data_IF_162342020708
#
_entry.id   IF_162342020708
#
_cell.length_a   1.000
_cell.length_b   1.000
_cell.length_c   1.000
_cell.angle_alpha   90.00
_cell.angle_beta   90.00
_cell.angle_gamma   90.00
#
_symmetry.space_group_name_H-M   'P 1'
#
loop_
_entity.id
_entity.type
_entity.pdbx_description
1 polymer ?
#
# COMPACT_ATOMS: atom_id res chain seq x y z
N UNK A 1 14.31 50.46 11.66
CA UNK A 1 13.80 49.71 10.88
C UNK A 1 14.33 48.97 10.03
N UNK A 2 15.11 47.42 10.52
CA UNK A 2 15.53 45.99 9.27
C UNK A 2 16.20 45.69 9.51
N UNK A 3 16.63 45.70 10.88
CA UNK A 3 17.77 44.22 11.23
C UNK A 3 16.68 42.97 12.30
N UNK A 4 15.83 43.63 12.38
CA UNK A 4 14.92 42.35 12.82
C UNK A 4 14.25 41.32 11.42
N UNK A 5 13.98 41.31 10.86
CA UNK A 5 14.01 40.92 9.39
C UNK A 5 14.83 40.24 8.64
N UNK A 6 15.90 40.80 8.53
CA UNK A 6 17.14 40.26 8.04
C UNK A 6 17.81 39.02 8.98
N UNK A 7 17.20 38.90 10.30
CA UNK A 7 17.69 37.99 11.69
C UNK A 7 17.12 36.89 11.21
N UNK A 8 15.53 37.12 11.21
CA UNK A 8 14.24 36.17 10.71
C UNK A 8 15.07 35.14 9.67
N UNK A 9 15.21 35.78 8.57
CA UNK A 9 15.41 35.14 7.43
C UNK A 9 16.07 34.12 7.71
N UNK A 10 17.26 34.59 7.82
CA UNK A 10 19.03 33.75 8.40
C UNK A 10 18.73 32.54 9.46
N UNK A 11 18.31 32.54 10.36
CA UNK A 11 17.42 31.56 11.39
C UNK A 11 16.38 30.92 10.64
N UNK A 12 15.42 31.05 9.12
CA UNK A 12 14.41 30.14 9.38
C UNK A 12 15.45 29.37 7.89
N UNK A 13 16.26 29.96 7.56
CA UNK A 13 17.53 29.20 6.38
C UNK A 13 18.25 27.88 6.98
N UNK A 14 18.88 28.25 8.83
CA UNK A 14 19.53 27.50 9.25
C UNK A 14 18.84 26.22 9.61
N UNK A 15 17.64 26.21 10.05
CA UNK A 15 16.63 25.50 10.67
C UNK A 15 16.02 24.65 9.14
N UNK A 16 16.05 25.18 8.06
CA UNK A 16 15.55 24.43 6.67
C UNK A 16 17.02 23.54 6.18
N UNK A 17 18.45 23.99 7.14
CA UNK A 17 19.65 23.21 6.77
C UNK A 17 19.31 22.08 7.22
N UNK A 18 19.32 22.34 8.57
CA UNK A 18 19.15 21.55 9.39
C UNK A 18 18.36 19.99 9.33
N UNK A 19 17.31 20.42 8.74
CA UNK A 19 16.47 19.80 8.94
C UNK A 19 16.53 19.02 7.32
N UNK A 20 17.08 19.77 6.46
CA UNK A 20 17.32 18.74 5.49
C UNK A 20 18.34 17.67 5.55
N UNK A 21 20.01 18.32 6.16
CA UNK A 21 20.85 17.73 6.65
C UNK A 21 20.21 15.93 7.62
N UNK A 22 19.47 16.17 8.43
CA UNK A 22 18.62 15.20 9.25
C UNK A 22 18.23 14.34 8.35
N UNK A 23 17.39 14.50 7.18
CA UNK A 23 16.56 14.16 6.53
C UNK A 23 17.69 13.72 5.66
N UNK A 24 18.41 14.25 4.87
CA UNK A 24 19.48 13.48 4.09
C UNK A 24 20.63 12.25 4.86
N UNK A 25 21.11 12.21 5.93
CA UNK A 25 21.53 11.80 6.86
C UNK A 25 20.65 10.75 7.16
N UNK A 26 19.43 10.25 7.36
CA UNK A 26 18.50 9.63 7.94
C UNK A 26 18.43 8.97 6.47
N UNK A 27 17.91 9.23 5.59
CA UNK A 27 17.63 8.65 4.06
C UNK A 27 18.84 7.70 3.77
N UNK A 28 20.68 8.32 4.02
CA UNK A 28 21.33 7.43 3.99
C UNK A 28 21.76 6.07 4.88
N UNK A 29 21.23 6.46 6.30
CA UNK A 29 21.25 5.45 7.07
C UNK A 29 20.36 4.25 6.84
N UNK A 30 18.89 4.65 6.25
CA UNK A 30 17.60 3.51 6.01
C UNK A 30 18.09 3.27 4.93
N UNK A 31 19.03 3.46 3.34
CA UNK A 31 19.41 3.07 2.61
C UNK A 31 20.61 1.68 3.33
N UNK A 32 21.74 2.37 3.51
CA UNK A 32 22.70 1.40 4.19
C UNK A 32 22.25 0.43 5.22
N UNK A 33 21.46 0.32 5.71
CA UNK A 33 21.04 -0.65 6.43
C UNK A 33 19.89 -0.74 6.81
N UNK A 34 19.48 -1.49 5.70
CA UNK A 34 18.18 -1.94 6.04
C UNK A 34 17.40 -2.62 7.57
N UNK A 35 17.77 -3.44 8.11
CA UNK A 35 16.91 -3.62 9.09
C UNK A 35 16.99 -2.64 10.55
N UNK A 36 17.49 -1.60 10.10
CA UNK A 36 17.56 -0.49 11.18
C UNK A 36 16.68 0.73 10.94
N UNK A 37 16.00 0.38 9.71
CA UNK A 37 14.87 1.99 8.91
C UNK A 37 14.30 2.38 10.44
N UNK A 38 13.27 1.14 10.83
CA UNK A 38 12.22 2.12 11.43
C UNK A 38 13.19 2.59 12.89
N UNK A 39 13.87 1.76 13.17
CA UNK A 39 14.86 2.65 14.41
C UNK A 39 15.47 4.09 14.04
N UNK A 40 16.29 4.11 12.90
CA UNK A 40 16.42 5.49 12.04
C UNK A 40 15.64 6.97 12.13
N UNK A 41 14.30 5.89 11.44
CA UNK A 41 13.06 6.83 11.53
C UNK A 41 12.79 8.01 12.60
N UNK A 42 12.60 6.93 13.62
CA UNK A 42 12.15 7.36 15.31
C UNK A 42 13.27 8.31 15.74
N UNK A 43 14.16 7.40 15.67
CA UNK A 43 15.79 8.51 16.26
C UNK A 43 15.38 9.41 16.05
N UNK A 44 15.63 10.37 14.45
CA UNK A 44 15.44 11.01 13.80
C UNK A 44 14.37 12.43 14.35
N UNK A 45 13.18 11.69 14.07
CA UNK A 45 12.35 12.33 14.47
C UNK A 45 12.45 12.63 15.81
N UNK A 46 13.00 12.38 17.20
CA UNK A 46 12.84 12.04 18.41
C UNK A 46 14.20 13.39 18.27
N UNK A 47 15.22 13.54 17.49
CA UNK A 47 16.60 14.20 17.51
C UNK A 47 15.43 15.66 16.83
N UNK A 48 15.16 15.67 16.10
CA UNK A 48 13.87 17.03 15.69
C UNK A 48 13.57 17.76 16.68
N UNK A 49 12.15 16.59 17.47
CA UNK A 49 11.34 16.83 18.46
C UNK A 49 12.25 17.93 19.29
N UNK A 50 13.59 17.04 20.03
CA UNK A 50 14.24 17.23 21.59
C UNK A 50 14.67 19.03 20.98
N UNK A 51 15.51 19.12 19.56
CA UNK A 51 16.05 20.67 18.97
C UNK A 51 15.43 21.77 19.24
N UNK A 52 14.03 21.43 18.73
CA UNK A 52 13.10 22.00 18.63
C UNK A 52 12.95 22.42 19.95
N UNK A 53 12.46 21.83 20.43
CA UNK A 53 12.06 22.18 22.54
C UNK A 53 12.76 22.30 22.94
N UNK A 54 14.27 22.19 22.79
CA UNK A 54 15.35 22.99 23.41
C UNK A 54 15.58 24.22 22.99
N UNK A 55 15.15 25.08 22.08
CA UNK A 55 15.32 26.56 21.80
C UNK A 55 16.84 26.43 21.04
N UNK A 56 17.14 25.31 20.17
CA UNK A 56 18.85 25.51 19.79
C UNK A 56 19.14 26.35 18.49
N UNK A 57 17.79 26.53 17.92
CA UNK A 57 17.84 27.80 17.02
C UNK A 57 16.72 29.00 17.33
N UNK A 58 16.92 30.24 17.60
CA UNK A 58 16.21 31.39 17.74
C UNK A 58 15.07 31.35 17.22
N UNK A 59 13.93 31.55 17.72
CA UNK A 59 13.12 31.79 16.80
C UNK A 59 12.20 30.12 16.28
N UNK A 60 12.96 29.32 16.36
CA UNK A 60 12.47 28.06 16.10
C UNK A 60 11.78 27.26 17.91
N UNK A 61 10.56 27.07 17.68
CA UNK A 61 10.29 26.20 18.80
C UNK A 61 8.83 25.01 18.15
N UNK A 62 9.50 24.14 18.86
CA UNK A 62 8.69 22.48 18.47
C UNK A 62 8.32 21.65 19.66
N UNK A 63 7.20 21.41 19.94
CA UNK A 63 7.02 21.00 21.47
C UNK A 63 6.39 19.40 20.85
N UNK A 64 6.64 18.47 21.66
CA UNK A 64 6.32 17.16 21.94
C UNK A 64 4.77 17.07 21.35
N UNK A 65 3.92 17.71 22.04
CA UNK A 65 2.30 18.30 21.68
C UNK A 65 2.32 18.58 20.06
N UNK A 66 3.00 19.60 19.88
CA UNK A 66 2.80 20.15 18.30
C UNK A 66 3.46 18.49 17.55
N UNK A 67 4.46 17.92 17.83
CA UNK A 67 4.83 16.61 16.86
C UNK A 67 3.57 15.79 17.01
N UNK A 68 2.78 15.73 17.91
CA UNK A 68 1.82 14.49 17.74
C UNK A 68 0.68 15.34 17.38
N UNK A 69 0.52 16.39 17.44
CA UNK A 69 -0.86 17.13 16.35
C UNK A 69 -0.44 16.89 14.75
N UNK A 70 0.70 16.77 14.35
CA UNK A 70 1.36 16.38 13.12
C UNK A 70 1.09 15.29 12.39
N UNK A 71 0.90 14.32 13.60
CA UNK A 71 0.77 12.92 13.14
C UNK A 71 -0.52 12.65 11.78
N UNK A 72 -0.82 12.45 10.97
CA UNK A 72 -2.23 12.04 10.23
C UNK A 72 -2.49 11.05 10.56
N UNK A 73 -3.03 10.71 11.69
CA UNK A 73 -4.56 9.86 12.13
C UNK A 73 -5.14 9.07 11.11
N UNK A 74 -5.49 9.85 10.23
CA UNK A 74 -6.35 9.29 9.09
C UNK A 74 -5.47 8.00 8.41
N UNK A 75 -4.32 8.82 7.76
CA UNK A 75 -3.68 7.83 7.10
C UNK A 75 -2.50 6.89 7.58
N UNK A 76 -2.99 6.66 8.84
CA UNK A 76 -2.35 5.61 9.90
C UNK A 76 -3.45 4.45 10.01
N UNK A 77 -4.66 5.49 10.43
CA UNK A 77 -5.96 4.50 10.55
C UNK A 77 -6.09 3.61 9.11
N UNK A 78 -5.75 4.27 7.80
CA UNK A 78 -6.20 3.27 6.43
C UNK A 78 -5.06 3.00 6.49
N UNK A 79 -3.83 2.63 6.67
CA UNK A 79 -2.73 1.60 6.24
C UNK A 79 -3.04 0.51 7.09
N UNK A 80 -3.51 1.10 8.20
CA UNK A 80 -3.61 -0.31 9.56
C UNK A 80 -4.89 -1.10 9.13
N UNK A 81 -6.14 -0.29 8.69
CA UNK A 81 -6.94 -1.38 8.22
C UNK A 81 -6.65 -1.71 7.05
N UNK A 82 -6.77 -0.98 5.96
CA UNK A 82 -6.64 -2.01 4.96
C UNK A 82 -5.37 -3.42 4.95
N UNK A 83 -4.30 -3.07 5.65
CA UNK A 83 -3.47 -4.04 5.89
C UNK A 83 -3.77 -5.00 6.42
N UNK A 84 -5.34 -4.87 7.72
CA UNK A 84 -5.22 -5.75 8.73
C UNK A 84 -6.41 -6.71 7.43
N UNK A 85 -7.37 -6.05 7.14
CA UNK A 85 -8.58 -6.45 6.11
C UNK A 85 -7.72 -7.64 4.90
N UNK A 86 -6.59 -7.12 4.12
CA UNK A 86 -6.13 -7.64 2.95
C UNK A 86 -5.00 -8.77 3.85
N UNK A 87 -4.59 -8.74 5.21
CA UNK A 87 -3.94 -10.10 5.55
C UNK A 87 -5.06 -11.06 6.07
N UNK A 88 -6.69 -10.88 6.11
CA UNK A 88 -7.50 -11.69 6.02
C UNK A 88 -8.03 -12.32 5.37
N UNK A 89 -7.80 -11.43 4.21
CA UNK A 89 -8.01 -12.15 2.97
C UNK A 89 -6.92 -12.90 2.40
N UNK A 90 -6.19 -12.66 2.34
CA UNK A 90 -4.80 -13.52 1.89
C UNK A 90 -5.02 -14.50 2.85
N UNK A 91 -5.08 -14.82 3.82
CA UNK A 91 -5.53 -16.25 4.99
C UNK A 91 -6.53 -17.07 4.12
N UNK A 92 -7.71 -16.11 3.71
CA UNK A 92 -8.98 -16.66 3.19
C UNK A 92 -8.66 -17.99 1.78
N UNK A 93 -7.52 -17.72 1.29
CA UNK A 93 -6.83 -18.75 0.23
C UNK A 93 -7.35 -18.05 -1.23
N UNK A 94 -8.71 -17.18 -1.15
CA UNK A 94 -9.56 -16.64 -2.24
C UNK A 94 -7.96 -16.20 -3.09
N UNK A 95 -7.50 -15.37 -3.25
CA UNK A 95 -6.42 -14.91 -4.44
C UNK A 95 -5.83 -15.95 -5.26
N UNK A 96 -5.27 -17.08 -4.39
CA UNK A 96 -4.65 -18.25 -4.77
C UNK A 96 -6.00 -18.52 -5.73
N UNK A 97 -6.70 -19.28 -5.21
CA UNK A 97 -7.74 -20.18 -6.14
C UNK A 97 -8.27 -19.35 -7.36
N UNK A 98 -8.20 -18.13 -7.44
CA UNK A 98 -8.65 -17.47 -8.43
C UNK A 98 -7.76 -17.45 -9.51
N UNK A 99 -6.12 -17.36 -9.35
CA UNK A 99 -4.87 -17.57 -9.98
C UNK A 99 -4.50 -18.98 -10.43
N UNK A 100 -5.25 -19.98 -9.91
CA UNK A 100 -5.06 -21.47 -10.23
C UNK A 100 -6.30 -21.64 -11.35
N UNK A 101 -7.72 -20.97 -11.28
CA UNK A 101 -8.55 -21.06 -12.43
C UNK A 101 -7.99 -20.33 -12.95
N UNK A 102 -7.10 -19.19 -13.50
CA UNK A 102 -6.69 -18.25 -14.50
C UNK A 102 -5.91 -19.10 -15.37
N UNK A 103 -4.93 -19.76 -14.47
CA UNK A 103 -4.03 -20.66 -15.33
C UNK A 103 -4.45 -21.92 -15.48
N UNK A 104 -5.17 -22.21 -15.41
CA UNK A 104 -6.01 -23.71 -15.93
C UNK A 104 -6.77 -23.23 -17.29
N UNK A 105 -7.67 -21.92 -17.56
CA UNK A 105 -8.08 -21.33 -18.85
C UNK A 105 -7.07 -21.02 -19.54
N UNK A 106 -5.64 -21.51 -19.64
CA UNK A 106 -4.73 -20.61 -20.32
C UNK A 106 -4.14 -21.54 -21.52
N UNK A 107 -4.14 -21.38 -22.81
CA UNK A 107 -3.75 -22.71 -23.40
C UNK A 107 -2.33 -22.57 -23.67
N UNK A 108 -1.25 -22.04 -23.14
CA UNK A 108 0.15 -21.74 -23.36
C UNK A 108 0.55 -21.08 -22.40
N UNK A 109 1.89 -21.15 -21.60
CA UNK A 109 2.92 -20.76 -20.49
C UNK A 109 3.07 -19.20 -20.89
N UNK A 110 3.11 -18.64 -22.26
CA UNK A 110 3.18 -17.28 -22.47
C UNK A 110 1.60 -16.46 -22.00
N UNK A 111 0.96 -17.15 -22.12
CA UNK A 111 -1.13 -16.56 -22.23
C UNK A 111 -0.85 -16.64 -20.24
N UNK A 112 -0.01 -17.91 -19.74
CA UNK A 112 -0.66 -18.14 -17.92
C UNK A 112 0.42 -17.06 -17.09
N UNK A 113 1.66 -16.73 -17.94
CA UNK A 113 2.43 -15.61 -17.33
C UNK A 113 1.98 -14.47 -17.63
N UNK A 114 1.68 -14.63 -18.73
CA UNK A 114 1.05 -12.72 -19.10
C UNK A 114 -0.61 -12.40 -18.04
N UNK A 115 -1.56 -13.47 -18.08
CA UNK A 115 -2.75 -13.45 -17.27
C UNK A 115 -2.31 -13.93 -15.79
N UNK A 116 -1.50 -14.59 -15.11
CA UNK A 116 -0.74 -14.18 -14.13
C UNK A 116 -0.23 -12.68 -13.10
N UNK A 117 0.09 -12.18 -14.34
CA UNK A 117 0.85 -10.60 -13.89
C UNK A 117 -0.28 -9.88 -14.36
N UNK A 118 -1.06 -10.01 -15.13
CA UNK A 118 -2.26 -8.55 -15.20
C UNK A 118 -3.17 -9.06 -14.06
N UNK A 119 -3.37 -10.28 -13.97
CA UNK A 119 -4.28 -10.67 -12.57
C UNK A 119 -3.53 -10.05 -10.99
N UNK A 120 -2.04 -10.39 -11.12
CA UNK A 120 -1.25 -9.50 -9.85
C UNK A 120 -1.76 -8.40 -9.71
N UNK A 121 -1.31 -7.69 -10.87
CA UNK A 121 -1.67 -6.24 -11.15
C UNK A 121 -2.90 -5.87 -10.69
N UNK A 122 -4.32 -6.51 -11.02
CA UNK A 122 -5.64 -6.04 -10.93
C UNK A 122 -5.95 -6.26 -9.49
N UNK A 123 -5.24 -7.27 -8.70
CA UNK A 123 -5.12 -7.30 -6.97
C UNK A 123 -4.44 -6.49 -6.85
N UNK A 124 -3.23 -6.27 -6.94
CA UNK A 124 -2.39 -4.64 -6.51
C UNK A 124 -3.33 -3.45 -6.36
N UNK A 125 -4.03 -3.21 -7.60
CA UNK A 125 -4.50 -1.99 -7.26
C UNK A 125 -5.36 -1.75 -5.87
N UNK A 126 -5.86 -3.05 -4.82
CA UNK A 126 -6.51 -2.72 -4.29
C UNK A 126 -5.90 -3.15 -2.95
N UNK A 127 -5.07 -3.76 -3.38
CA UNK A 127 -4.04 -5.06 -2.05
C UNK A 127 -2.47 -4.30 -2.37
N UNK A 128 -1.84 -4.30 -1.25
CA UNK A 128 -0.58 -3.67 -1.19
C UNK A 128 0.50 -4.99 -2.23
N UNK A 129 1.55 -4.44 -2.73
CA UNK A 129 1.82 -5.22 -3.86
C UNK A 129 2.85 -5.68 -3.44
N UNK A 130 2.88 -5.82 -2.21
CA UNK A 130 4.08 -6.78 -1.76
C UNK A 130 3.58 -8.35 -1.13
N UNK A 131 2.16 -8.50 -0.87
CA UNK A 131 1.22 -9.02 -0.65
C UNK A 131 0.80 -9.72 -1.51
N UNK A 132 0.31 -9.05 -2.84
CA UNK A 132 0.02 -10.05 -4.07
C UNK A 132 0.77 -10.63 -4.34
N UNK A 133 2.16 -10.22 -4.33
CA UNK A 133 3.23 -11.25 -4.70
C UNK A 133 3.69 -12.52 -4.19
N UNK A 134 3.37 -11.96 -2.92
CA UNK A 134 3.57 -13.64 -1.86
C UNK A 134 2.11 -14.41 -2.16
N UNK A 135 0.85 -13.95 -2.81
CA UNK A 135 -0.33 -14.47 -2.61
C UNK A 135 -0.07 -15.72 -4.08
N UNK A 136 0.85 -14.68 -5.05
CA UNK A 136 0.35 -15.33 -6.68
C UNK A 136 1.86 -16.02 -7.01
N UNK A 137 2.75 -16.09 -6.35
CA UNK A 137 4.01 -16.60 -6.53
C UNK A 137 3.97 -17.93 -5.88
N UNK A 138 3.59 -19.19 -5.37
CA UNK A 138 3.59 -19.95 -5.18
C UNK A 138 2.59 -20.79 -6.16
N UNK A 139 1.46 -20.09 -7.03
CA UNK A 139 1.02 -20.09 -8.09
C UNK A 139 2.10 -20.18 -9.17
N UNK A 140 2.49 -19.15 -9.51
CA UNK A 140 3.77 -19.39 -10.80
C UNK A 140 4.90 -20.43 -10.41
N UNK A 141 5.17 -20.87 -9.12
CA UNK A 141 6.35 -21.76 -8.70
C UNK A 141 5.70 -23.06 -9.40
N UNK A 142 4.81 -23.31 -9.03
CA UNK A 142 4.06 -24.68 -8.86
C UNK A 142 3.66 -25.17 -10.27
N UNK A 143 3.34 -23.78 -11.23
CA UNK A 143 3.29 -23.80 -13.06
C UNK A 143 4.95 -24.14 -13.74
N UNK A 144 5.67 -23.75 -12.68
CA UNK A 144 7.32 -23.37 -13.48
C UNK A 144 8.00 -24.99 -12.64
N UNK A 145 7.58 -25.74 -11.98
CA UNK A 145 7.96 -26.80 -11.43
C UNK A 145 7.81 -27.77 -12.11
N UNK A 146 5.92 -27.93 -12.64
CA UNK A 146 5.23 -28.76 -13.18
C UNK A 146 6.21 -28.96 -14.81
N UNK A 147 6.47 -27.42 -15.67
CA UNK A 147 6.81 -27.22 -17.16
C UNK A 147 8.40 -27.56 -17.06
N UNK A 148 9.01 -27.68 -15.65
CA UNK A 148 10.28 -27.71 -15.59
C UNK A 148 11.07 -26.24 -16.44
N UNK A 149 10.31 -24.88 -15.89
CA UNK A 149 10.88 -24.09 -16.89
C UNK A 149 11.74 -23.36 -15.39
N UNK A 150 12.19 -22.25 -15.84
CA UNK A 150 13.27 -21.11 -14.35
C UNK A 150 11.61 -20.43 -13.96
N UNK A 151 11.51 -20.68 -12.95
CA UNK A 151 10.59 -19.12 -12.54
C UNK A 151 11.07 -17.95 -12.39
N UNK A 152 12.60 -17.67 -12.35
CA UNK A 152 12.49 -16.36 -12.25
C UNK A 152 11.92 -15.00 -12.82
N UNK A 153 11.78 -15.09 -14.37
CA UNK A 153 11.29 -14.13 -14.99
C UNK A 153 9.95 -14.26 -14.72
N UNK A 154 8.98 -15.45 -14.64
CA UNK A 154 7.49 -14.99 -14.24
C UNK A 154 7.73 -14.29 -13.41
N UNK A 155 8.03 -14.98 -11.92
CA UNK A 155 8.16 -13.74 -10.73
C UNK A 155 8.37 -12.62 -11.33
N UNK A 156 9.71 -12.19 -11.75
CA UNK A 156 9.72 -10.68 -11.89
C UNK A 156 8.72 -10.11 -12.31
N UNK A 157 8.04 -10.63 -13.43
CA UNK A 157 6.42 -10.42 -13.96
C UNK A 157 5.29 -9.77 -13.47
N UNK A 158 5.39 -10.83 -12.49
CA UNK A 158 4.25 -10.62 -11.35
C UNK A 158 4.43 -9.57 -10.40
N UNK A 159 5.74 -9.65 -10.13
CA UNK A 159 6.48 -8.40 -9.12
C UNK A 159 6.18 -6.88 -9.95
N UNK A 160 6.64 -7.07 -10.89
CA UNK A 160 6.43 -5.64 -11.89
C UNK A 160 5.17 -5.22 -12.09
N UNK A 161 4.50 -5.75 -12.81
CA UNK A 161 2.68 -5.57 -12.67
C UNK A 161 1.81 -5.27 -11.20
N UNK A 162 2.50 -5.82 -10.64
CA UNK A 162 1.87 -5.60 -9.06
C UNK A 162 2.37 -4.09 -8.43
N UNK A 163 3.67 -4.19 -8.32
CA UNK A 163 4.32 -2.79 -8.13
C UNK A 163 3.70 -1.88 -9.05
N UNK A 164 3.34 -2.01 -10.02
CA UNK A 164 2.89 -0.70 -11.28
C UNK A 164 1.32 -0.46 -10.93
N UNK A 165 1.00 -1.44 -10.70
CA UNK A 165 -0.77 -1.30 -10.71
C UNK A 165 -0.82 -0.96 -9.28
N UNK A 166 -0.19 -0.80 -7.85
CA UNK A 166 -0.24 -0.44 -6.99
C UNK A 166 -0.63 0.48 -6.95
N UNK A 167 0.05 1.50 -7.65
CA UNK A 167 -0.28 3.00 -8.05
C UNK A 167 -1.79 3.76 -8.20
N UNK A 168 -2.08 2.61 -8.71
CA UNK A 168 -3.55 2.47 -9.88
C UNK A 168 -5.05 3.48 -8.75
N UNK A 169 -4.58 3.05 -7.53
CA UNK A 169 -5.58 3.62 -7.00
C UNK A 169 -5.48 4.27 -5.17
N UNK A 170 -6.22 4.70 -4.70
CA UNK A 170 -5.73 4.93 -3.50
C UNK A 170 -5.65 3.90 -2.28
N UNK A 171 -5.87 2.70 -2.48
CA UNK A 171 -5.32 1.91 -1.20
C UNK A 171 -4.47 0.63 -2.03
N UNK A 172 -4.50 1.02 -2.89
CA UNK A 172 -3.57 -0.27 -3.69
C UNK A 172 -1.91 -0.33 -3.18
N UNK A 173 -1.60 1.26 -2.86
CA UNK A 173 -0.30 1.38 -2.01
C UNK A 173 0.24 2.06 -0.89
N UNK A 174 0.67 1.97 -0.10
CA UNK A 174 1.11 3.53 1.14
C UNK A 174 1.76 4.38 0.32
N UNK A 175 2.08 4.18 -0.12
CA UNK A 175 2.48 5.55 -1.02
C UNK A 175 1.65 6.68 -1.73
N UNK A 176 0.68 5.50 -2.54
CA UNK A 176 -0.77 6.26 -2.97
C UNK A 176 -2.22 7.08 -1.72
N UNK A 177 -1.61 6.11 -0.69
CA UNK A 177 -2.00 7.04 0.92
C UNK A 177 -1.79 8.27 0.82
N UNK A 178 -0.86 8.22 0.90
CA UNK A 178 0.34 9.00 1.52
C UNK A 178 0.46 10.45 0.27
N UNK A 179 0.30 10.13 -0.95
CA UNK A 179 0.38 10.84 -2.08
C UNK A 179 -1.26 11.78 -2.10
N UNK A 180 -2.29 10.91 -1.96
CA UNK A 180 -3.70 11.25 -1.71
C UNK A 180 -4.01 12.17 -0.63
N UNK A 181 -3.01 12.32 0.86
CA UNK A 181 -2.73 13.38 1.52
C UNK A 181 -2.82 14.05 1.82
N UNK A 182 -1.96 14.38 0.61
CA UNK A 182 -0.33 15.58 0.05
C UNK A 182 -1.50 15.93 -0.67
N UNK A 183 -2.07 15.75 -1.62
CA UNK A 183 -2.77 16.15 -2.60
C UNK A 183 -4.38 16.32 -2.32
N UNK A 184 -4.88 15.72 -1.15
CA UNK A 184 -6.10 16.31 -1.01
C UNK A 184 -7.31 15.46 -1.46
N UNK A 185 -6.49 13.93 -2.15
CA UNK A 185 -7.38 13.35 -2.97
C UNK A 185 -8.25 12.45 -2.41
N UNK A 186 -9.57 11.85 -3.40
CA UNK A 186 -10.52 11.13 -2.84
C UNK A 186 -10.14 9.95 -3.62
N UNK A 187 -10.87 8.59 -3.00
CA UNK A 187 -10.78 7.22 -3.89
C UNK A 187 -10.71 8.00 -5.66
N UNK A 188 -11.95 8.26 -5.76
CA UNK A 188 -12.41 8.48 -7.47
C UNK A 188 -11.50 10.15 -8.07
N UNK A 189 -10.95 10.35 -7.42
CA UNK A 189 -10.06 11.70 -7.61
C UNK A 189 -8.97 10.96 -8.74
N UNK A 190 -8.89 9.60 -7.91
CA UNK A 190 -7.48 8.61 -9.02
C UNK A 190 -8.05 8.10 -10.27
N UNK A 191 -9.27 7.96 -10.45
CA UNK A 191 -9.62 7.87 -11.94
C UNK A 191 -10.05 9.65 -12.59
N UNK A 192 -11.02 10.36 -12.02
CA UNK A 192 -11.25 11.58 -12.40
C UNK A 192 -10.94 13.07 -11.44
N UNK A 193 -9.72 13.87 -12.07
CA UNK A 193 -9.40 14.97 -10.97
C UNK A 193 -10.10 16.10 -11.77
N UNK A 194 -10.36 17.23 -11.29
CA UNK A 194 -11.12 18.37 -11.70
C UNK A 194 -10.99 18.14 -13.42
N UNK A 195 -12.10 17.08 -13.36
CA UNK A 195 -12.49 17.02 -14.58
C UNK A 195 -11.11 16.25 -16.02
N UNK A 196 -10.19 16.10 -15.51
CA UNK A 196 -8.77 15.63 -16.37
C UNK A 196 -8.94 13.96 -15.92
N UNK A 197 -8.13 12.88 -16.94
CA UNK A 197 -7.86 11.90 -16.43
C UNK A 197 -7.03 11.82 -15.42
N UNK A 198 -7.06 11.07 -14.36
CA UNK A 198 -6.60 10.76 -12.85
C UNK A 198 -5.18 9.99 -13.45
N UNK A 199 -4.28 9.38 -12.39
CA UNK A 199 -3.23 8.65 -12.14
C UNK A 199 -3.75 7.29 -12.61
N UNK A 200 -4.46 6.98 -12.51
CA UNK A 200 -5.26 5.35 -12.68
C UNK A 200 -5.14 4.81 -14.45
N UNK A 201 -5.18 5.87 -15.16
CA UNK A 201 -5.67 5.98 -16.79
C UNK A 201 -3.73 5.62 -16.93
N UNK A 202 -2.50 7.06 -16.18
CA UNK A 202 -1.45 6.66 -16.89
C UNK A 202 -1.18 5.47 -16.17
N UNK A 203 -1.32 5.07 -14.96
CA UNK A 203 -0.92 3.57 -14.63
C UNK A 203 -1.79 2.06 -15.87
N UNK A 204 -2.24 2.18 -16.07
CA UNK A 204 -2.92 1.47 -16.72
C UNK A 204 -2.11 1.59 -18.46
N UNK A 205 -2.43 3.26 -19.29
CA UNK A 205 -1.59 2.92 -20.10
C UNK A 205 0.05 1.83 -20.10
N UNK A 206 0.58 2.27 -18.90
CA UNK A 206 1.92 1.41 -18.44
C UNK A 206 2.04 0.01 -18.30
N UNK A 207 0.66 -0.39 -17.60
CA UNK A 207 0.24 -1.64 -17.81
C UNK A 207 0.28 -2.41 -19.42
N UNK A 208 -0.45 -1.56 -20.08
CA UNK A 208 -0.72 -1.95 -21.39
C UNK A 208 0.79 -2.14 -21.90
N UNK A 209 1.99 -1.44 -21.85
CA UNK A 209 3.11 -1.03 -22.61
C UNK A 209 3.87 -2.47 -21.40
N UNK A 210 3.56 -2.90 -20.59
CA UNK A 210 4.36 -3.83 -19.90
C UNK A 210 3.91 -4.82 -20.00
N UNK A 211 2.52 -5.12 -20.90
CA UNK A 211 1.99 -6.32 -21.30
C UNK A 211 2.74 -6.82 -22.77
N UNK A 212 2.93 -5.66 -23.26
CA UNK A 212 3.63 -5.77 -24.39
C UNK A 212 4.89 -6.29 -24.64
N UNK A 213 5.35 -5.80 -23.35
CA UNK A 213 7.31 -6.43 -23.55
C UNK A 213 6.74 -7.73 -22.55
N UNK A 214 5.50 -8.24 -21.95
CA UNK A 214 5.70 -9.51 -21.63
C UNK A 214 5.51 -10.50 -22.69
N UNK A 215 4.28 -10.46 -23.78
CA UNK A 215 3.92 -10.76 -24.95
C UNK A 215 5.69 -10.92 -25.68
N UNK A 216 5.81 -10.16 -26.09
CA UNK A 216 6.99 -10.49 -27.21
C UNK A 216 8.65 -11.23 -25.90
N UNK A 217 8.63 -10.66 -24.73
CA UNK A 217 9.72 -11.58 -23.83
C UNK A 217 9.46 -13.32 -24.13
N UNK A 218 8.16 -13.61 -24.02
CA UNK A 218 7.36 -15.01 -24.05
C UNK A 218 7.19 -15.72 -25.36
N UNK A 219 7.24 -14.80 -26.02
CA UNK A 219 6.82 -15.25 -27.55
C UNK A 219 7.11 -16.40 -27.65
N UNK A 220 8.31 -17.26 -27.42
CA UNK A 220 8.73 -18.95 -27.66
C UNK A 220 8.11 -19.52 -26.80
N UNK A 221 7.44 -19.53 -25.80
CA UNK A 221 6.99 -20.19 -24.96
C UNK A 221 5.52 -20.37 -25.55
N UNK A 222 5.49 -21.50 -25.93
CA UNK A 222 4.13 -22.01 -26.22
C UNK A 222 3.78 -23.37 -26.01
N UNK A 223 4.22 -24.11 -24.91
CA UNK A 223 4.01 -24.96 -24.33
C UNK A 223 2.75 -25.04 -23.63
N UNK A 224 1.73 -26.43 -23.49
CA UNK A 224 0.80 -26.31 -22.97
C UNK A 224 0.36 -26.31 -21.57
N UNK A 225 -0.08 -25.41 -20.69
CA UNK A 225 0.00 -25.55 -19.37
C UNK A 225 -1.73 -26.43 -18.92
N UNK A 226 -1.53 -27.69 -18.22
CA UNK A 226 -2.71 -28.11 -17.64
C UNK A 226 -2.45 -28.61 -15.84
N UNK A 227 -2.69 -27.04 -15.02
CA UNK A 227 -3.00 -27.19 -13.55
C UNK A 227 -4.13 -28.48 -13.92
N UNK A 228 -4.17 -28.88 -12.84
CA UNK A 228 -5.51 -29.53 -12.25
C UNK A 228 -5.65 -29.39 -10.73
N UNK A 229 -4.57 -28.76 -9.94
CA UNK A 229 -4.59 -28.42 -8.74
C UNK A 229 -5.70 -27.31 -8.26
N UNK A 230 -6.25 -27.33 -7.45
CA UNK A 230 -6.86 -26.13 -7.33
C UNK A 230 -6.75 -25.76 -5.15
N UNK A 231 -6.58 -24.34 -5.05
CA UNK A 231 -6.56 -23.89 -3.83
C UNK A 231 -7.52 -24.72 -3.08
N UNK A 232 -7.81 -24.68 -2.02
CA UNK A 232 -9.46 -25.16 -1.49
C UNK A 232 -9.04 -23.55 -0.97
N UNK A 233 -10.50 -23.37 -1.17
CA UNK A 233 -11.00 -21.68 -0.48
C UNK A 233 -11.34 -21.75 1.44
N UNK A 234 -10.58 -21.57 2.30
CA UNK A 234 -11.02 -21.63 3.94
C UNK A 234 -12.36 -20.82 4.15
N UNK A 235 -11.99 -19.17 3.15
CA UNK A 235 -13.31 -18.48 4.18
C UNK A 235 -13.73 -18.11 2.62
N UNK A 236 -15.04 -16.84 2.43
CA UNK A 236 -15.55 -16.25 1.62
C UNK A 236 -15.71 -15.03 2.66
N UNK A 237 -15.61 -14.90 4.06
CA UNK A 237 -16.06 -13.75 4.54
C UNK A 237 -14.81 -12.55 4.00
N UNK A 238 -13.71 -13.05 4.23
CA UNK A 238 -12.95 -11.68 3.98
C UNK A 238 -12.88 -11.16 2.61
N UNK A 239 -13.27 -11.48 1.80
CA UNK A 239 -13.29 -11.66 0.17
C UNK A 239 -14.22 -10.13 0.41
N UNK A 240 -15.88 -10.34 1.05
CA UNK A 240 -16.68 -9.47 1.18
C UNK A 240 -16.55 -8.35 1.96
N UNK A 241 -15.62 -8.17 3.05
CA UNK A 241 -14.96 -6.95 4.18
C UNK A 241 -14.16 -6.37 3.07
N UNK A 242 -13.51 -6.99 2.20
CA UNK A 242 -12.55 -6.43 1.20
C UNK A 242 -13.12 -5.30 0.04
N UNK A 243 -14.17 -6.23 -0.39
CA UNK A 243 -15.27 -5.46 -1.26
C UNK A 243 -16.10 -4.49 -0.54
N UNK A 244 -16.80 -4.50 0.62
CA UNK A 244 -17.61 -3.29 0.92
C UNK A 244 -16.83 -2.40 1.53
N UNK A 245 -15.24 -2.52 1.96
CA UNK A 245 -14.21 -1.02 2.72
C UNK A 245 -14.35 -0.55 1.25
N UNK A 246 -13.65 -1.19 -0.33
CA UNK A 246 -13.94 -0.59 -1.43
C UNK A 246 -14.84 0.37 -1.65
N UNK A 247 -16.34 -0.28 -1.52
CA UNK A 247 -17.90 0.65 -1.63
C UNK A 247 -18.14 1.33 -0.81
N UNK A 248 -17.85 1.19 0.06
CA UNK A 248 -17.67 2.48 1.03
C UNK A 248 -16.77 3.14 0.79
N UNK A 249 -15.57 3.36 0.73
CA UNK A 249 -14.72 4.42 0.13
C UNK A 249 -14.76 5.07 -0.85
N UNK A 250 -15.77 4.22 -2.30
CA UNK A 250 -16.07 4.86 -3.36
C UNK A 250 -17.11 5.54 -2.68
N UNK A 251 -18.34 5.12 -1.74
CA UNK A 251 -19.32 5.71 -1.45
C UNK A 251 -19.12 7.26 -0.81
N UNK A 252 -18.16 7.15 0.28
CA UNK A 252 -17.76 8.56 0.78
C UNK A 252 -17.12 9.31 0.28
N UNK A 253 -16.50 8.81 -1.35
CA UNK A 253 -15.67 9.96 -2.04
C UNK A 253 -16.86 11.17 -2.60
N UNK A 254 -18.16 10.58 -2.92
CA UNK A 254 -19.19 11.72 -3.08
C UNK A 254 -19.40 12.63 -2.13
N UNK A 255 -19.02 12.70 -1.18
CA UNK A 255 -19.42 13.58 0.19
C UNK A 255 -18.42 14.24 0.28
N UNK A 256 -18.38 15.82 -0.01
CA UNK A 256 -17.36 16.85 0.41
C UNK A 256 -16.89 16.81 1.69
N UNK A 257 -15.43 17.47 1.71
CA UNK A 257 -14.90 17.43 3.11
C UNK A 257 -15.35 18.79 3.53
N UNK A 258 -15.47 19.02 4.82
CA UNK A 258 -16.12 19.95 5.21
C UNK A 258 -15.51 21.59 4.70
N UNK A 259 -14.43 21.80 4.57
CA UNK A 259 -13.86 22.88 3.90
C UNK A 259 -14.65 23.39 2.58
N UNK A 260 -15.14 22.18 1.84
CA UNK A 260 -15.75 22.63 0.13
C UNK A 260 -17.57 22.06 0.47
N UNK A 261 -17.80 21.99 1.45
CA UNK A 261 -19.45 21.66 1.80
C UNK A 261 -19.77 23.05 1.89
N UNK A 262 -21.21 23.17 1.22
CA UNK A 262 -21.81 24.04 1.27
C UNK A 262 -22.83 24.35 2.28
N UNK A 263 -23.23 25.51 3.08
CA UNK A 263 -24.05 25.80 4.03
C UNK A 263 -25.02 24.95 4.44
N UNK A 264 -25.70 23.66 5.33
CA UNK A 264 -26.38 22.95 4.94
C UNK A 264 -26.50 21.02 4.60
N UNK A 265 -25.40 21.57 3.45
CA UNK A 265 -24.83 20.26 2.80
C UNK A 265 -23.87 19.07 4.41
N UNK A 266 -24.22 18.05 4.09
CA UNK A 266 -23.66 17.02 4.87
C UNK A 266 -22.10 16.70 4.17
N UNK A 267 -21.23 16.83 5.36
CA UNK A 267 -20.30 16.51 4.94
C UNK A 267 -19.21 15.81 5.53
N UNK A 268 -17.88 15.01 4.99
CA UNK A 268 -17.26 14.03 5.79
C UNK A 268 -15.87 15.10 6.82
N UNK A 269 -15.86 13.99 7.87
CA UNK A 269 -14.09 14.17 8.76
C UNK A 269 -12.97 13.92 8.02
N UNK A 270 -12.24 14.52 8.42
CA UNK A 270 -11.08 14.16 7.37
C UNK A 270 -10.37 13.05 7.93
N UNK A 271 -11.29 12.08 8.96
CA UNK A 271 -10.53 10.97 9.76
C UNK A 271 -11.77 9.85 8.82
N UNK A 272 -12.71 10.06 8.22
CA UNK A 272 -13.96 9.04 7.76
C UNK A 272 -12.87 7.77 7.22
N UNK A 273 -11.98 8.21 6.09
CA UNK A 273 -11.41 6.92 5.22
C UNK A 273 -10.56 5.83 6.20
N UNK A 274 -10.14 6.87 7.09
CA UNK A 274 -9.79 5.51 8.29
C UNK A 274 -10.17 4.72 9.04
N UNK A 275 -11.85 5.39 9.13
CA UNK A 275 -12.41 4.56 10.53
C UNK A 275 -13.30 3.50 9.58
N UNK A 276 -13.38 3.96 8.26
CA UNK A 276 -13.83 2.95 7.17
C UNK A 276 -13.12 1.66 6.99
N UNK A 277 -12.20 1.97 6.99
CA UNK A 277 -10.57 1.08 6.66
C UNK A 277 -10.64 0.25 8.47
N UNK A 278 -10.44 0.99 9.31
CA UNK A 278 -9.97 -0.03 10.55
C UNK A 278 -11.39 -0.57 11.17
N UNK A 279 -12.58 0.07 10.56
CA UNK A 279 -14.06 -0.49 10.77
C UNK A 279 -14.29 -2.02 10.24
N UNK A 280 -13.87 -2.21 9.04
CA UNK A 280 -14.43 -3.53 8.49
C UNK A 280 -13.15 -3.95 9.43
N UNK A 281 -11.90 -3.86 9.19
CA UNK A 281 -10.93 -4.64 9.75
C UNK A 281 -11.01 -5.36 11.06
N UNK A 282 -12.03 -4.57 12.17
CA UNK A 282 -12.44 -4.68 13.41
C UNK A 282 -13.51 -5.61 13.11
N UNK A 283 -14.71 -5.47 12.33
CA UNK A 283 -15.15 -6.84 11.96
C UNK A 283 -14.77 -7.49 11.22
N UNK A 284 -14.11 -8.04 10.86
CA UNK A 284 -13.19 -9.10 10.55
C UNK A 284 -13.02 -10.10 11.20
N UNK A 285 -11.74 -9.12 12.58
CA UNK A 285 -11.28 -9.59 13.98
C UNK A 285 -11.98 -10.13 14.85
N UNK A 286 -13.33 -9.35 14.80
CA UNK A 286 -14.42 -10.10 15.77
C UNK A 286 -15.22 -10.88 15.04
N UNK A 287 -14.92 -11.26 14.01
CA UNK A 287 -15.76 -12.79 13.89
C UNK A 287 -14.63 -13.86 13.31
N UNK A 288 -13.39 -13.56 13.60
CA UNK A 288 -12.13 -14.65 13.55
C UNK A 288 -11.94 -14.93 14.65
N UNK A 289 -12.11 -14.11 15.54
CA UNK A 289 -12.08 -14.25 17.36
C UNK A 289 -13.38 -15.66 18.03
N UNK A 290 -14.34 -15.47 16.88
CA UNK A 290 -15.75 -15.61 17.59
C UNK A 290 -15.55 -17.13 17.21
N UNK A 291 -15.20 -17.43 15.90
CA UNK A 291 -15.16 -18.35 14.95
C UNK A 291 -14.03 -19.48 15.58
N UNK A 292 -12.99 -19.17 15.61
CA UNK A 292 -12.05 -19.87 16.30
C UNK A 292 -11.50 -19.78 17.26
N UNK A 293 -11.85 -19.51 18.23
CA UNK A 293 -11.35 -19.08 19.57
C UNK A 293 -9.84 -18.91 20.64
N UNK A 294 -9.21 -18.93 19.31
CA UNK A 294 -8.10 -18.81 19.16
C UNK A 294 -7.48 -17.05 19.07
N UNK A 295 -6.93 -16.38 19.84
CA UNK A 295 -6.28 -15.15 19.24
C UNK A 295 -5.11 -15.46 18.33
N UNK A 296 -4.62 -16.63 17.74
CA UNK A 296 -3.73 -16.46 16.69
C UNK A 296 -4.00 -15.64 15.07
N UNK A 297 -5.01 -15.36 15.04
CA UNK A 297 -5.73 -14.60 13.85
C UNK A 297 -5.22 -13.01 14.38
N UNK A 298 -5.53 -12.55 15.79
CA UNK A 298 -5.03 -11.34 16.58
C UNK A 298 -3.55 -11.03 16.54
N UNK A 299 -3.11 -12.11 16.55
CA UNK A 299 -1.23 -12.49 17.08
C UNK A 299 -0.98 -12.66 15.62
N UNK A 300 -1.43 -13.28 14.36
CA UNK A 300 -1.27 -13.24 13.09
C UNK A 300 -1.19 -12.17 12.66
N UNK A 301 -2.22 -10.76 12.57
CA UNK A 301 -2.36 -9.51 12.27
C UNK A 301 -1.58 -8.71 13.13
N UNK A 302 -1.49 -8.69 14.33
CA UNK A 302 -0.41 -8.19 14.92
C UNK A 302 0.92 -8.34 14.72
N UNK A 303 1.31 -9.91 14.27
CA UNK A 303 2.36 -9.65 13.96
C UNK A 303 2.89 -9.58 12.62
N UNK A 304 2.01 -9.36 11.66
CA UNK A 304 2.14 -9.02 10.21
C UNK A 304 1.85 -7.37 10.33
N UNK A 305 1.31 -6.95 10.46
CA UNK A 305 1.81 -5.59 11.86
C UNK A 305 3.10 -4.98 11.53
N UNK A 306 3.77 -6.40 13.02
CA UNK A 306 5.01 -5.65 13.16
C UNK A 306 6.33 -6.48 12.77
N UNK A 307 6.03 -7.65 11.08
CA UNK A 307 6.67 -7.79 10.84
C UNK A 307 6.67 -7.41 9.95
N UNK A 308 5.49 -6.43 9.34
CA UNK A 308 6.08 -5.82 8.13
C UNK A 308 7.24 -4.04 8.61
N UNK A 309 7.09 -3.83 9.97
CA UNK A 309 7.93 -3.35 10.68
C UNK A 309 9.46 -3.78 10.45
N UNK A 310 9.61 -4.95 10.66
CA UNK A 310 10.72 -5.25 11.32
C UNK A 310 11.54 -6.73 9.80
N UNK A 311 10.82 -7.52 9.17
CA UNK A 311 11.44 -7.64 8.24
C UNK A 311 11.46 -7.80 6.51
N UNK A 312 11.53 -7.03 6.57
CA UNK A 312 12.69 -6.23 5.03
C UNK A 312 13.92 -6.80 5.24
N UNK A 313 14.32 -8.01 6.07
CA UNK A 313 15.44 -8.76 6.01
C UNK A 313 15.44 -9.85 5.38
N UNK A 314 15.40 -9.75 4.01
CA UNK A 314 15.33 -11.41 2.95
C UNK A 314 16.99 -11.87 3.04
N UNK A 315 17.16 -12.90 4.10
CA UNK A 315 18.02 -13.76 3.94
C UNK A 315 18.20 -14.12 2.77
#
# INVERSE_FOLDING_TARGET
MDDTNCKGGLYMETVTLFALILFAVTYIVMMAFQKIRPHAAVISALIFVIVGNLGVFPGFSYSPLEALKEIDWNVIMMIVGTMGTVYLFIESKMPQLMADVLVDKTPSVKWAVLSLSLFAGFISAFVDNVATVLMIAPVALAMCKKLNISPVAPIICIAVSSNLQGAATLVGDTTSILLAKAANLDFLDFFVDEGHMGMFFVVELGALASALVLLFMFRHENEPVNMHERTKVQDLFPTWLLLGTLICLIGVSFIPYKTGAKPGQFYKLDITNGLICVGFFAIGLMRDLIKNKDAAAVKGALKALWIYSRDRGIR
#
